data_IF_790987575891
#
_entry.id   IF_790987575891
#
_cell.length_a   1.000
_cell.length_b   1.000
_cell.length_c   1.000
_cell.angle_alpha   90.00
_cell.angle_beta   90.00
_cell.angle_gamma   90.00
#
_symmetry.space_group_name_H-M   'P 1'
#
loop_
_entity.id
_entity.type
_entity.pdbx_description
1 polymer ?
#
# COMPACT_ATOMS: atom_id res chain seq x y z
N UNK A 1 -12.57 1.24 9.16
CA UNK A 1 -11.83 2.34 9.31
C UNK A 1 -11.07 1.77 8.85
N UNK A 2 -9.98 2.29 7.39
CA UNK A 2 -9.13 1.52 6.79
C UNK A 2 -7.59 1.81 7.55
N UNK A 3 -7.79 2.55 9.21
CA UNK A 3 -6.94 2.68 9.79
C UNK A 3 -6.51 1.64 10.80
N UNK A 4 -7.95 0.92 10.61
CA UNK A 4 -8.30 -0.25 12.11
C UNK A 4 -8.39 -1.40 11.40
N UNK A 5 -7.90 -2.40 10.27
CA UNK A 5 -7.44 -3.51 9.89
C UNK A 5 -7.34 -4.87 11.19
N UNK A 6 -8.88 -5.54 10.98
CA UNK A 6 -8.77 -7.03 12.30
C UNK A 6 -7.22 -7.38 11.73
N UNK A 7 -6.89 -8.37 12.99
CA UNK A 7 -5.43 -9.11 12.47
C UNK A 7 -5.61 -9.72 11.47
N UNK A 8 -4.45 -9.73 10.99
CA UNK A 8 -4.07 -10.70 9.90
C UNK A 8 -3.98 -11.96 10.09
N UNK A 9 -5.12 -13.17 9.51
CA UNK A 9 -5.27 -14.73 9.96
C UNK A 9 -3.74 -15.38 9.08
N UNK A 10 -3.41 -14.71 8.06
CA UNK A 10 -2.13 -14.72 7.73
C UNK A 10 -1.14 -13.74 7.08
N UNK A 11 0.34 -14.08 6.77
CA UNK A 11 0.21 -12.87 5.49
C UNK A 11 -0.09 -13.04 4.45
N UNK A 12 0.36 -12.28 3.09
CA UNK A 12 -0.27 -12.20 1.78
C UNK A 12 0.83 -11.61 0.92
N UNK A 13 0.72 -12.75 0.00
CA UNK A 13 1.53 -12.35 -1.19
C UNK A 13 1.45 -11.41 -2.05
N UNK A 14 -0.20 -10.67 -2.54
CA UNK A 14 -0.60 -10.13 -3.06
C UNK A 14 -1.57 -9.25 -2.27
N UNK A 15 -1.58 -7.91 -1.97
CA UNK A 15 -2.50 -6.76 -1.61
C UNK A 15 -2.80 -5.74 -2.37
N UNK A 16 -3.98 -5.63 -2.73
CA UNK A 16 -5.01 -4.63 -2.71
C UNK A 16 -5.04 -3.49 -2.41
N UNK A 17 -5.23 -2.41 -2.36
CA UNK A 17 -4.99 -0.86 -1.85
C UNK A 17 -5.82 -0.12 -2.53
N UNK A 18 -7.05 -0.42 -2.43
CA UNK A 18 -8.13 1.30 -2.77
C UNK A 18 -8.94 2.17 -1.82
N UNK A 19 -8.12 2.80 -0.97
CA UNK A 19 -8.78 4.09 -0.19
C UNK A 19 -9.40 4.96 -0.94
N UNK A 20 -10.33 5.53 -0.37
CA UNK A 20 -11.38 6.47 -0.77
C UNK A 20 -10.04 7.50 -1.34
N UNK A 21 -10.47 8.10 -2.72
CA UNK A 21 -9.20 9.10 -2.55
C UNK A 21 -9.57 10.72 -1.76
N UNK A 22 -8.04 11.20 -1.51
CA UNK A 22 -7.73 12.39 -1.35
C UNK A 22 -8.59 12.26 0.21
N UNK A 23 -7.97 11.25 1.14
CA UNK A 23 -8.50 11.41 2.70
C UNK A 23 -7.56 11.15 3.09
N UNK A 24 -6.29 10.91 2.59
CA UNK A 24 -5.25 10.80 3.02
C UNK A 24 -5.17 9.49 3.98
N UNK A 25 -5.99 8.13 3.44
CA UNK A 25 -5.54 6.54 4.13
C UNK A 25 -5.12 5.96 3.56
N UNK A 26 -4.19 5.95 2.39
CA UNK A 26 -3.59 5.33 1.81
C UNK A 26 -1.92 4.95 2.68
N UNK A 27 -1.45 6.15 2.81
CA UNK A 27 -0.25 5.96 3.43
C UNK A 27 -0.57 5.70 4.91
N UNK A 28 -1.43 5.99 5.75
CA UNK A 28 -1.68 4.94 7.01
C UNK A 28 -1.92 3.45 7.22
N UNK A 29 -2.43 3.73 6.05
CA UNK A 29 -2.77 2.02 5.39
C UNK A 29 -1.82 1.05 5.37
N UNK A 30 -0.27 1.81 4.71
CA UNK A 30 0.84 0.98 4.45
C UNK A 30 1.62 1.19 5.42
N UNK A 31 1.82 1.92 6.09
CA UNK A 31 2.51 1.87 7.48
C UNK A 31 1.77 0.87 8.47
N UNK A 32 0.49 0.90 9.06
CA UNK A 32 -0.40 -0.39 9.27
C UNK A 32 0.26 -1.83 8.72
N UNK A 33 0.14 -2.05 7.33
CA UNK A 33 0.35 -3.91 6.82
C UNK A 33 2.17 -3.49 7.13
N UNK A 34 2.94 -2.49 7.53
CA UNK A 34 3.92 -2.79 7.53
C UNK A 34 4.70 -3.08 8.87
N UNK A 35 3.65 -2.43 10.05
CA UNK A 35 3.50 -3.12 11.50
C UNK A 35 3.20 -4.03 12.10
N UNK A 36 2.38 -4.90 11.04
CA UNK A 36 1.84 -5.74 11.22
C UNK A 36 1.81 -7.20 10.48
N UNK A 37 1.80 -8.59 10.85
CA UNK A 37 1.98 -9.48 10.04
C UNK A 37 1.17 -9.83 8.55
N UNK A 38 1.12 -8.80 7.96
CA UNK A 38 0.04 -9.14 7.20
C UNK A 38 1.27 -9.13 5.76
N UNK A 39 2.29 -8.96 6.07
CA UNK A 39 3.21 -9.06 4.40
C UNK A 39 3.84 -9.98 4.58
N UNK A 40 3.69 -11.17 3.86
CA UNK A 40 4.58 -12.32 3.24
C UNK A 40 6.24 -11.60 2.73
N UNK A 41 7.56 -12.51 2.45
CA UNK A 41 8.55 -11.83 2.08
C UNK A 41 8.43 -11.17 0.67
N UNK A 42 7.42 -12.14 0.03
CA UNK A 42 7.62 -11.46 -1.40
C UNK A 42 6.07 -10.81 -1.60
N UNK A 43 5.56 -10.25 -0.79
CA UNK A 43 4.42 -9.63 -0.92
C UNK A 43 4.29 -8.15 -2.24
N UNK A 44 3.71 -8.38 -2.92
CA UNK A 44 3.42 -7.20 -3.73
C UNK A 44 1.91 -6.47 -3.37
N UNK A 45 2.50 -5.36 -2.92
CA UNK A 45 1.29 -3.85 -2.77
C UNK A 45 0.72 -3.39 -3.85
N UNK A 46 -0.50 -3.09 -4.74
CA UNK A 46 -1.01 -2.32 -5.51
C UNK A 46 -1.86 -1.37 -5.03
N UNK A 47 -1.09 -0.30 -4.75
CA UNK A 47 -2.03 0.98 -4.29
C UNK A 47 -2.49 1.79 -5.29
N UNK A 48 -3.58 2.44 -4.89
CA UNK A 48 -4.39 3.20 -5.52
C UNK A 48 -4.54 4.18 -5.06
N UNK A 49 -4.46 5.65 -5.91
CA UNK A 49 -4.43 7.17 -5.24
C UNK A 49 -5.42 7.78 -6.30
N UNK A 50 -5.59 8.99 -6.38
CA UNK A 50 -5.97 10.02 -6.89
C UNK A 50 -4.33 10.30 -7.57
N UNK A 51 -4.65 10.75 -8.61
CA UNK A 51 -3.06 10.99 -9.35
C UNK A 51 -2.54 12.58 -8.99
N UNK A 52 -3.13 13.31 -8.36
CA UNK A 52 -2.92 14.26 -7.98
C UNK A 52 -2.82 14.80 -6.54
N UNK A 53 -3.59 13.18 -5.69
CA UNK A 53 -2.64 12.71 -4.45
C UNK A 53 -1.36 12.84 -3.90
N UNK A 54 -0.79 13.11 -3.40
CA UNK A 54 0.77 12.85 -3.08
C UNK A 54 0.85 11.23 -2.12
N UNK A 55 1.87 10.97 -2.27
CA UNK A 55 1.55 9.53 -1.47
C UNK A 55 3.15 9.19 -0.98
N UNK A 56 3.48 9.35 0.53
CA UNK A 56 4.59 9.22 0.67
C UNK A 56 4.88 7.56 1.27
N UNK A 57 5.78 6.82 0.15
CA UNK A 57 6.36 5.28 0.06
C UNK A 57 7.01 5.08 1.81
N UNK A 58 6.52 4.22 3.28
CA UNK A 58 6.94 3.68 3.92
C UNK A 58 8.61 3.27 4.09
N UNK A 59 9.33 3.53 4.57
CA UNK A 59 11.00 3.40 4.44
C UNK A 59 11.12 1.81 4.12
N UNK A 60 10.48 0.65 4.43
CA UNK A 60 10.23 -0.46 4.91
C UNK A 60 9.99 -1.07 3.12
N UNK A 61 9.31 0.01 2.80
CA UNK A 61 8.93 -0.60 0.73
C UNK A 61 9.48 0.43 -0.19
N UNK A 62 9.44 -0.74 -0.96
CA UNK A 62 10.11 0.31 -2.21
C UNK A 62 9.46 -0.05 -3.54
N UNK A 63 9.10 1.08 -3.96
CA UNK A 63 8.18 1.25 -5.30
C UNK A 63 8.79 0.96 -6.39
N UNK A 64 8.62 -0.13 -6.88
CA UNK A 64 8.69 -0.59 -8.12
C UNK A 64 8.41 -0.12 -9.67
N UNK A 65 7.25 0.05 -9.69
CA UNK A 65 6.49 0.65 -10.83
C UNK A 65 5.48 1.96 -10.92
N UNK A 66 4.76 2.17 -11.13
CA UNK A 66 4.02 3.38 -11.32
C UNK A 66 3.09 3.90 -12.90
N UNK A 67 1.93 3.51 -12.22
CA UNK A 67 1.07 3.81 -13.61
C UNK A 67 -0.09 4.66 -13.47
N UNK A 68 -0.07 5.90 -14.12
CA UNK A 68 -1.31 6.49 -14.44
C UNK A 68 -2.43 5.93 -15.47
N UNK A 69 -3.64 5.91 -14.78
CA UNK A 69 -5.09 5.84 -15.89
C UNK A 69 -5.91 6.69 -15.78
N UNK A 70 -6.36 7.84 -16.71
CA UNK A 70 -7.08 9.22 -15.75
C UNK A 70 -6.71 9.88 -14.66
N UNK A 71 -7.87 9.26 -14.04
CA UNK A 71 -7.38 10.13 -12.63
C UNK A 71 -7.18 9.25 -12.06
N UNK A 72 -7.07 8.16 -11.92
CA UNK A 72 -6.19 7.21 -10.85
C UNK A 72 -4.73 6.96 -10.59
N UNK A 73 -4.13 6.89 -10.32
CA UNK A 73 -2.35 6.51 -9.94
C UNK A 73 -2.47 5.03 -8.99
N UNK A 74 -1.59 4.64 -9.88
CA UNK A 74 -1.18 2.56 -9.04
C UNK A 74 -0.06 2.71 -9.11
N UNK A 75 0.54 2.83 -7.51
CA UNK A 75 1.83 2.34 -7.10
C UNK A 75 2.05 1.16 -6.77
N UNK A 76 3.07 0.34 -7.45
CA UNK A 76 3.09 -1.11 -7.10
C UNK A 76 4.52 -1.02 -6.11
N UNK A 77 4.05 -1.67 -5.04
CA UNK A 77 5.54 -1.89 -3.80
C UNK A 77 5.56 -3.37 -3.53
N UNK A 78 6.61 -3.28 -3.30
CA UNK A 78 7.28 -4.66 -2.43
C UNK A 78 8.21 -4.15 -1.37
N UNK A 79 8.66 -5.02 -0.41
CA UNK A 79 9.37 -4.74 0.59
C UNK A 79 10.54 -5.37 0.68
N UNK A 80 11.34 -4.27 0.83
CA UNK A 80 12.75 -3.99 0.57
C UNK A 80 13.59 -5.25 1.08
N UNK A 81 14.44 -5.82 0.86
CA UNK A 81 15.91 -6.75 1.09
C UNK A 81 16.61 -5.61 1.88
N UNK A 82 17.02 -6.08 2.65
CA UNK A 82 17.78 -5.86 3.66
C UNK A 82 19.55 -6.04 2.83
#
# INVERSE_FOLDING_TARGET
DARRLPPALAPYDLIFLDAPYNKGLTEPTLATLCANNYLAPHTLIIAETANDEPLTIPPMLELIDERTSGAARFSFLILKNE
#
